data_IF_467999445565
#
_entry.id   IF_467999445565
#
_cell.length_a   1.000
_cell.length_b   1.000
_cell.length_c   1.000
_cell.angle_alpha   90.00
_cell.angle_beta   90.00
_cell.angle_gamma   90.00
#
_symmetry.space_group_name_H-M   'P 1'
#
loop_
_entity.id
_entity.type
_entity.pdbx_description
1 polymer ?
#
# COMPACT_ATOMS: atom_id res chain seq x y z
N UNK A 1 28.99 13.42 -53.22
CA UNK A 1 28.47 14.21 -51.77
C UNK A 1 27.31 14.36 -52.04
N UNK A 2 26.67 14.31 -53.02
CA UNK A 2 24.87 14.78 -53.27
C UNK A 2 24.45 12.99 -52.29
N UNK A 3 25.23 11.80 -52.86
CA UNK A 3 24.50 10.70 -52.11
C UNK A 3 25.22 10.85 -50.43
N UNK A 4 25.55 11.26 -50.10
CA UNK A 4 25.83 10.95 -48.63
C UNK A 4 25.17 12.51 -47.87
N UNK A 5 24.94 13.66 -48.74
CA UNK A 5 24.04 14.46 -47.98
C UNK A 5 22.64 14.00 -48.20
N UNK A 6 22.04 13.43 -49.29
CA UNK A 6 20.68 12.79 -49.09
C UNK A 6 20.52 11.86 -48.02
N UNK A 7 21.68 10.67 -47.87
CA UNK A 7 21.79 9.70 -46.47
C UNK A 7 21.13 10.63 -45.29
N UNK A 8 21.94 11.21 -44.99
CA UNK A 8 22.20 12.07 -44.15
C UNK A 8 20.60 12.89 -43.97
N UNK A 9 20.61 13.43 -44.45
CA UNK A 9 19.15 13.92 -44.49
C UNK A 9 17.84 13.22 -44.41
N UNK A 10 18.10 12.12 -45.26
CA UNK A 10 16.76 10.76 -45.17
C UNK A 10 16.87 10.02 -43.15
N UNK A 11 17.76 10.09 -42.88
CA UNK A 11 18.21 9.87 -41.33
C UNK A 11 17.52 10.73 -40.48
N UNK A 12 18.36 12.08 -40.78
CA UNK A 12 17.91 12.87 -39.37
C UNK A 12 16.05 13.05 -39.92
N UNK A 13 15.52 13.21 -40.80
CA UNK A 13 13.98 13.08 -41.36
C UNK A 13 13.43 11.87 -40.06
N UNK A 14 13.91 10.49 -40.70
CA UNK A 14 13.73 9.17 -39.71
C UNK A 14 13.58 9.65 -38.06
N UNK A 15 15.08 9.57 -37.77
CA UNK A 15 14.82 10.05 -36.46
C UNK A 15 13.66 11.29 -35.80
N UNK A 16 13.70 12.52 -36.31
CA UNK A 16 13.03 13.35 -36.09
C UNK A 16 11.55 12.85 -35.85
N UNK A 17 11.10 11.56 -36.86
CA UNK A 17 9.58 10.96 -36.72
C UNK A 17 9.99 9.72 -35.36
N UNK A 18 11.01 9.09 -35.47
CA UNK A 18 10.84 8.57 -33.94
C UNK A 18 10.65 9.11 -32.69
N UNK A 19 11.78 10.64 -32.79
CA UNK A 19 11.38 11.31 -31.72
C UNK A 19 10.45 11.53 -31.21
N UNK A 20 8.93 12.44 -32.68
CA UNK A 20 8.01 12.43 -32.42
C UNK A 20 6.93 11.61 -31.94
N UNK A 21 7.38 10.51 -31.93
CA UNK A 21 6.42 9.09 -31.30
C UNK A 21 6.83 8.94 -29.66
N UNK A 22 7.96 8.97 -29.79
CA UNK A 22 8.77 9.14 -28.01
C UNK A 22 7.54 9.87 -27.34
N UNK A 23 7.72 11.42 -28.14
CA UNK A 23 7.22 12.55 -27.16
C UNK A 23 5.61 11.99 -26.91
N UNK A 24 5.17 11.61 -28.03
CA UNK A 24 3.15 11.30 -27.91
C UNK A 24 3.13 10.19 -26.73
N UNK A 25 4.36 8.64 -26.57
CA UNK A 25 3.93 7.93 -25.91
C UNK A 25 4.75 8.40 -24.67
N UNK A 26 5.46 9.04 -24.14
CA UNK A 26 5.50 10.01 -22.71
C UNK A 26 4.98 10.92 -22.20
N UNK A 27 3.56 11.82 -23.25
CA UNK A 27 2.86 12.46 -22.80
C UNK A 27 1.50 11.57 -22.23
N UNK A 28 1.37 10.35 -22.90
CA UNK A 28 0.56 9.22 -22.13
C UNK A 28 0.74 9.04 -21.26
N UNK A 29 1.97 7.95 -20.61
CA UNK A 29 2.54 7.93 -19.72
C UNK A 29 2.50 8.67 -18.65
N UNK A 30 2.73 10.01 -18.69
CA UNK A 30 2.50 10.78 -17.44
C UNK A 30 1.03 10.93 -17.08
N UNK A 31 0.00 11.12 -18.07
CA UNK A 31 -0.74 11.09 -17.52
C UNK A 31 -1.87 9.94 -16.65
N UNK A 32 -1.25 8.59 -17.62
CA UNK A 32 -1.94 7.52 -16.96
C UNK A 32 -1.01 7.36 -15.20
N UNK A 33 0.41 8.11 -15.15
CA UNK A 33 0.58 8.27 -13.89
C UNK A 33 0.32 9.13 -12.68
N UNK A 34 -0.14 10.17 -13.17
CA UNK A 34 -0.58 11.21 -12.50
C UNK A 34 -2.29 10.43 -12.15
N UNK A 35 -2.68 10.32 -13.23
CA UNK A 35 -3.91 9.55 -12.75
C UNK A 35 -4.48 8.59 -11.79
N UNK A 36 -3.40 7.68 -11.74
CA UNK A 36 -2.86 7.14 -10.69
C UNK A 36 -2.65 7.18 -9.31
N UNK A 37 -1.41 8.31 -9.29
CA UNK A 37 -1.00 8.89 -8.27
C UNK A 37 -2.43 9.62 -7.38
N UNK A 38 -3.42 10.40 -8.24
CA UNK A 38 -4.71 10.99 -7.56
C UNK A 38 -5.52 10.01 -6.79
N UNK A 39 -5.90 8.74 -7.73
CA UNK A 39 -5.79 7.68 -6.55
C UNK A 39 -5.93 7.03 -5.57
N UNK A 40 -4.67 7.46 -5.05
CA UNK A 40 -3.69 6.96 -4.44
C UNK A 40 -4.21 7.12 -2.65
N UNK A 41 -4.70 8.63 -2.23
CA UNK A 41 -4.95 8.79 -1.06
C UNK A 41 -6.68 7.75 -0.69
N UNK A 42 -7.05 8.14 -1.79
CA UNK A 42 -8.75 6.85 -1.93
C UNK A 42 -8.47 5.75 -1.21
N UNK A 43 -7.47 4.90 -2.28
CA UNK A 43 -7.12 3.61 -2.17
C UNK A 43 -6.55 3.72 -0.66
N UNK A 44 -5.83 4.18 -0.10
CA UNK A 44 -4.95 4.65 1.02
C UNK A 44 -6.24 4.40 2.13
N UNK A 45 -7.04 5.12 1.98
CA UNK A 45 -8.42 5.43 3.24
C UNK A 45 -9.09 4.20 3.48
N UNK A 46 -9.07 3.34 1.55
CA UNK A 46 -10.21 2.28 1.88
C UNK A 46 -9.16 1.47 2.93
N UNK A 47 -8.01 1.02 2.71
CA UNK A 47 -7.03 0.52 3.26
C UNK A 47 -7.05 0.43 4.80
N UNK A 48 -7.16 1.80 4.97
CA UNK A 48 -7.07 2.21 6.35
C UNK A 48 -8.49 1.18 7.24
N UNK A 49 -9.72 1.80 6.65
CA UNK A 49 -10.73 1.42 6.74
C UNK A 49 -10.68 -0.24 6.97
N UNK A 50 -10.35 -0.56 6.53
CA UNK A 50 -10.38 -2.13 6.30
C UNK A 50 -9.77 -2.84 7.00
N UNK A 51 -8.20 -2.12 6.85
CA UNK A 51 -7.38 -2.62 8.10
C UNK A 51 -8.13 -3.03 9.36
N UNK A 52 -8.85 -1.74 9.86
CA UNK A 52 -8.89 -1.27 11.35
C UNK A 52 -10.53 -2.25 11.67
N UNK A 53 -10.63 -2.86 10.82
CA UNK A 53 -11.84 -3.88 10.48
C UNK A 53 -11.80 -5.10 10.83
N UNK A 54 -10.31 -5.44 10.17
CA UNK A 54 -10.03 -6.66 10.35
C UNK A 54 -9.13 -6.85 11.54
N UNK A 55 -8.56 -5.47 12.24
CA UNK A 55 -7.99 -5.50 13.34
C UNK A 55 -8.66 -5.79 14.25
N UNK A 56 -9.91 -5.33 14.37
CA UNK A 56 -11.38 -5.35 15.63
C UNK A 56 -11.31 -6.78 15.75
N UNK A 57 -11.93 -8.09 14.33
CA UNK A 57 -11.68 -8.68 14.24
C UNK A 57 -10.66 -9.98 14.92
N UNK A 58 -9.26 -9.54 14.92
CA UNK A 58 -8.25 -9.96 15.27
C UNK A 58 -8.19 -9.60 16.73
N UNK A 59 -8.41 -8.77 17.18
CA UNK A 59 -8.77 -8.44 18.64
C UNK A 59 -9.70 -9.49 19.14
N UNK A 60 -10.48 -9.64 18.78
CA UNK A 60 -11.86 -10.44 19.39
C UNK A 60 -11.57 -11.39 19.70
N UNK A 61 -10.90 -12.28 18.13
CA UNK A 61 -10.45 -13.76 18.55
C UNK A 61 -9.85 -14.27 19.14
N UNK A 62 -8.02 -12.75 19.22
CA UNK A 62 -7.38 -13.10 20.41
C UNK A 62 -7.64 -13.21 21.68
N UNK A 63 -8.36 -12.26 21.95
CA UNK A 63 -8.37 -11.74 23.44
C UNK A 63 -9.29 -12.84 24.00
N UNK A 64 -10.25 -13.55 23.03
CA UNK A 64 -10.99 -14.71 23.70
C UNK A 64 -10.84 -15.41 24.08
N UNK A 65 -9.78 -16.29 22.87
CA UNK A 65 -8.69 -17.15 22.68
C UNK A 65 -7.49 -17.33 24.03
N UNK A 66 -7.15 -15.97 24.20
CA UNK A 66 -6.09 -16.12 25.29
C UNK A 66 -6.62 -15.50 26.81
N UNK A 67 -8.05 -15.20 27.14
CA UNK A 67 -8.72 -14.53 28.08
C UNK A 67 -7.58 -13.35 28.91
N UNK A 68 -6.48 -12.78 27.77
CA UNK A 68 -6.18 -11.42 27.77
C UNK A 68 -6.91 -10.60 27.20
N UNK A 69 -7.39 -9.27 27.68
CA UNK A 69 -8.39 -8.41 27.31
C UNK A 69 -7.39 -7.10 27.00
N UNK A 70 -6.64 -7.36 27.24
CA UNK A 70 -5.51 -5.43 27.25
C UNK A 70 -4.34 -5.82 25.99
N UNK A 71 -4.18 -7.42 25.42
CA UNK A 71 -3.65 -7.01 24.44
C UNK A 71 -3.57 -8.41 23.79
N UNK A 72 -3.44 -8.05 22.45
CA UNK A 72 -3.24 -9.11 21.38
C UNK A 72 -1.92 -9.05 20.39
N UNK A 73 -1.79 -10.36 19.39
CA UNK A 73 -0.72 -10.33 18.87
C UNK A 73 -1.66 -10.62 16.90
N UNK A 74 -0.93 -9.23 16.84
CA UNK A 74 -1.27 -9.49 15.11
C UNK A 74 -0.24 -10.22 14.48
N UNK A 75 -0.35 -11.29 13.55
CA UNK A 75 1.04 -11.56 12.62
C UNK A 75 0.98 -10.35 11.93
N UNK A 76 2.23 -9.97 11.48
CA UNK A 76 2.73 -8.77 10.32
C UNK A 76 2.41 -9.78 8.87
N UNK A 77 2.71 -11.20 8.49
CA UNK A 77 2.65 -11.77 6.83
C UNK A 77 1.24 -11.84 6.95
N UNK A 78 -0.07 -12.43 7.85
CA UNK A 78 -1.28 -12.84 8.00
C UNK A 78 -1.95 -11.30 8.07
N UNK A 79 -1.47 -10.65 8.45
CA UNK A 79 -1.79 -8.90 8.19
C UNK A 79 -2.01 -8.33 6.50
N UNK A 80 -0.56 -8.57 6.61
CA UNK A 80 -0.01 -8.15 4.88
C UNK A 80 -0.66 -9.29 3.78
N UNK A 81 -0.91 -9.93 4.01
CA UNK A 81 -2.24 -11.19 3.08
C UNK A 81 -3.05 -10.50 3.31
N UNK A 82 -3.96 -10.03 3.90
CA UNK A 82 -5.44 -9.67 4.22
C UNK A 82 -5.35 -8.43 3.77
N UNK A 83 -4.49 -7.78 3.65
CA UNK A 83 -4.47 -6.36 2.77
C UNK A 83 -3.91 -6.15 1.30
N UNK A 84 -3.44 -7.53 0.89
CA UNK A 84 -3.08 -7.53 -0.80
C UNK A 84 -4.05 -8.07 -1.22
N UNK A 85 -4.79 -8.88 -0.53
CA UNK A 85 -6.04 -9.45 -1.12
C UNK A 85 -7.54 -9.00 -1.04
N UNK A 86 -7.49 -7.49 -0.13
CA UNK A 86 -8.15 -6.37 -0.47
C UNK A 86 -7.55 -5.50 -1.55
N UNK A 87 -6.97 -5.03 -2.09
CA UNK A 87 -6.14 -4.53 -2.71
C UNK A 87 -6.20 -5.47 -4.17
N UNK A 88 -6.54 -6.50 -4.54
CA UNK A 88 -6.38 -7.26 -5.67
C UNK A 88 -7.91 -7.38 -5.91
N UNK A 89 -9.04 -7.73 -4.80
CA UNK A 89 -10.36 -7.94 -4.92
C UNK A 89 -11.19 -6.13 -5.34
N UNK A 90 -10.44 -4.64 -5.22
CA UNK A 90 -10.84 -3.94 -6.09
C UNK A 90 -9.64 -3.62 -6.86
N UNK A 91 -8.91 -3.93 -7.14
CA UNK A 91 -8.38 -3.55 -8.50
C UNK A 91 -7.59 -2.20 -8.25
N UNK A 92 -6.59 -2.30 -7.17
CA UNK A 92 -5.95 -0.80 -6.69
C UNK A 92 -4.90 -0.82 -7.64
N UNK A 93 -4.75 0.40 -8.06
CA UNK A 93 -3.59 0.98 -8.89
C UNK A 93 -2.24 0.93 -8.04
N UNK A 94 -2.22 1.45 -6.80
CA UNK A 94 -1.02 2.23 -6.05
C UNK A 94 -0.22 1.20 -5.04
N UNK A 95 -1.03 -0.33 -5.12
CA UNK A 95 -0.79 -1.20 -3.76
C UNK A 95 -0.96 -2.46 -4.64
N UNK A 96 0.03 -2.94 -5.41
CA UNK A 96 -0.01 -3.93 -6.61
C UNK A 96 0.68 -5.48 -5.82
N UNK A 97 1.81 -4.60 -5.11
CA UNK A 97 2.60 -5.90 -4.58
C UNK A 97 2.78 -5.37 -3.17
N UNK A 98 3.53 -6.48 -2.28
CA UNK A 98 3.10 -6.23 -0.75
C UNK A 98 4.83 -5.55 -0.34
N UNK A 99 5.35 -4.56 -1.41
CA UNK A 99 6.68 -4.17 -1.06
C UNK A 99 5.89 -2.88 -0.86
N UNK A 100 4.63 -2.58 -1.87
CA UNK A 100 4.27 -1.15 -1.74
C UNK A 100 3.50 -0.83 -0.55
N UNK A 101 3.08 -2.17 0.27
CA UNK A 101 1.94 -1.68 1.27
C UNK A 101 2.30 -0.82 2.33
N UNK A 102 2.41 -0.25 2.84
CA UNK A 102 3.18 0.39 4.20
C UNK A 102 2.48 0.24 5.00
N UNK A 103 2.96 -1.54 5.59
CA UNK A 103 1.95 -2.02 6.56
C UNK A 103 2.02 -1.59 8.19
N UNK A 104 3.15 -0.47 8.42
CA UNK A 104 3.32 -0.31 10.08
C UNK A 104 2.34 0.90 10.10
N UNK A 105 2.77 1.72 9.07
CA UNK A 105 1.41 2.83 8.85
C UNK A 105 0.14 2.15 8.96
N UNK A 106 -0.56 1.65 8.06
CA UNK A 106 -1.54 0.98 8.02
C UNK A 106 -2.04 0.53 9.54
N UNK A 107 -1.16 0.10 10.21
CA UNK A 107 -1.90 -0.89 11.60
C UNK A 107 -1.50 0.78 12.60
N UNK A 108 -0.68 1.65 12.29
CA UNK A 108 -0.83 2.70 13.19
C UNK A 108 -2.64 3.27 12.83
N UNK A 109 -2.64 3.74 12.04
CA UNK A 109 -3.57 4.04 11.17
C UNK A 109 -4.53 3.19 11.91
N UNK A 110 -4.72 2.09 11.67
CA UNK A 110 -6.49 1.16 11.89
C UNK A 110 -6.29 1.59 13.57
N UNK A 111 -5.40 1.59 14.37
CA UNK A 111 -5.70 2.16 15.97
C UNK A 111 -5.70 3.10 16.59
N UNK A 112 -5.76 4.22 15.27
CA UNK A 112 -6.10 5.46 15.35
C UNK A 112 -7.47 5.51 15.48
N UNK A 113 -8.43 4.83 14.09
CA UNK A 113 -9.67 4.44 13.41
C UNK A 113 -10.49 3.73 15.01
N UNK A 114 -10.07 2.97 15.44
CA UNK A 114 -10.33 2.47 16.61
C UNK A 114 -10.67 2.94 18.05
N UNK A 115 -9.34 3.29 18.23
CA UNK A 115 -9.54 4.69 19.48
C UNK A 115 -10.72 5.80 19.30
N UNK A 116 -10.20 6.13 18.18
CA UNK A 116 -11.59 7.34 17.56
C UNK A 116 -13.16 7.20 17.91
N UNK A 117 -13.19 5.64 17.52
CA UNK A 117 -14.78 5.17 17.20
C UNK A 117 -15.15 5.20 18.33
N UNK A 118 -14.40 4.96 19.91
CA UNK A 118 -15.09 3.77 21.03
C UNK A 118 -14.56 5.03 22.03
N UNK A 119 -15.10 5.82 22.65
CA UNK A 119 -15.15 6.39 24.10
C UNK A 119 -14.49 6.04 24.93
N UNK A 120 -13.10 6.44 25.95
CA UNK A 120 -12.43 5.86 26.48
C UNK A 120 -11.45 4.53 26.49
N UNK A 121 -11.59 4.21 24.99
CA UNK A 121 -10.70 3.12 24.43
C UNK A 121 -9.49 4.03 24.23
N UNK A 122 -8.35 3.38 24.41
CA UNK A 122 -7.10 3.76 23.52
C UNK A 122 -6.54 2.29 23.21
N UNK A 123 -6.41 2.50 21.72
CA UNK A 123 -5.90 1.33 20.76
C UNK A 123 -4.47 1.80 20.25
N UNK A 124 -3.64 0.70 20.53
CA UNK A 124 -1.75 1.55 20.04
C UNK A 124 -1.43 -0.13 19.92
N UNK A 125 -0.32 0.28 19.44
CA UNK A 125 0.55 -1.16 18.36
C UNK A 125 1.93 -0.68 18.40
N UNK A 126 2.32 -1.52 18.93
CA UNK A 126 4.06 -2.05 18.71
C UNK A 126 4.73 -2.76 17.83
N UNK A 127 5.65 -2.61 17.00
CA UNK A 127 5.74 -3.21 16.01
C UNK A 127 7.51 -4.26 16.18
N UNK A 128 7.08 -5.76 16.70
CA UNK A 128 8.22 -6.64 16.58
C UNK A 128 8.45 -7.50 15.28
N UNK A 129 9.61 -6.31 14.58
CA UNK A 129 10.26 -7.00 13.08
C UNK A 129 11.17 -7.45 13.04
N UNK A 130 12.02 -7.35 14.38
CA UNK A 130 13.41 -7.90 14.40
C UNK A 130 14.01 -8.99 15.59
N UNK A 131 12.68 -9.46 16.27
CA UNK A 131 12.97 -10.38 17.60
C UNK A 131 13.85 -11.33 17.28
N UNK A 132 14.35 -12.15 18.04
CA UNK A 132 15.34 -13.51 17.88
C UNK A 132 13.85 -14.64 17.90
N UNK A 133 13.93 -15.36 17.43
CA UNK A 133 13.38 -16.51 17.15
C UNK A 133 11.43 -16.80 17.00
N UNK A 134 11.28 -15.27 16.59
CA UNK A 134 9.64 -14.96 16.50
C UNK A 134 9.56 -14.22 15.18
N UNK A 135 8.56 -14.63 14.20
CA UNK A 135 8.09 -14.42 13.20
C UNK A 135 7.67 -12.52 13.24
N UNK A 136 8.03 -11.78 12.12
CA UNK A 136 7.20 -11.07 12.99
C UNK A 136 6.11 -10.59 13.22
N UNK A 137 5.79 -9.39 14.12
CA UNK A 137 4.45 -9.25 14.68
C UNK A 137 4.09 -8.14 14.99
N UNK A 138 2.64 -7.94 15.13
CA UNK A 138 2.35 -6.50 16.29
C UNK A 138 1.98 -6.58 17.47
N UNK A 139 2.07 -6.33 18.37
CA UNK A 139 1.14 -6.12 19.64
C UNK A 139 0.63 -4.70 19.75
N UNK A 140 -0.76 -5.50 20.00
CA UNK A 140 -1.73 -4.06 20.11
C UNK A 140 -2.26 -4.10 21.96
N UNK A 141 -2.05 -2.86 21.86
CA UNK A 141 -2.17 -2.59 23.62
C UNK A 141 -3.79 -1.94 23.73
N UNK A 142 -4.61 -2.35 24.43
CA UNK A 142 -6.31 -1.70 24.20
C UNK A 142 -5.85 -1.16 26.31
N UNK A 143 -6.24 0.31 26.08
CA UNK A 143 -6.50 0.48 27.90
C UNK A 143 -7.74 0.81 27.30
N UNK A 144 -8.34 0.67 28.60
CA UNK A 144 -10.31 1.59 29.28
C UNK A 144 -10.54 1.03 30.45
#
# INVERSE_FOLDING_TARGET
MDDIDDALSFTKYNFEGVIAGFRVQKKERLKEENKRKDKKPEEFKHLILFASQHLSEEIKKYCHAYGDYNHATVWAASFLNEMVSECKQHNFENFISKDEIPLKALMEKACEVLSNDVMDVHVSCKAHFHERNADPYFEIILKY
#
